data_IF_710353014998
#
_entry.id   IF_710353014998
#
_cell.length_a   1.000
_cell.length_b   1.000
_cell.length_c   1.000
_cell.angle_alpha   90.00
_cell.angle_beta   90.00
_cell.angle_gamma   90.00
#
_symmetry.space_group_name_H-M   'P 1'
#
loop_
_entity.id
_entity.type
_entity.pdbx_description
1 polymer ?
#
# COMPACT_ATOMS: atom_id res chain seq x y z
N UNK A 1 33.04 -5.03 -8.14
CA UNK A 1 31.88 -5.58 -6.83
C UNK A 1 30.79 -4.10 -7.11
N UNK A 2 29.75 -5.08 -7.97
CA UNK A 2 28.60 -3.72 -8.50
C UNK A 2 27.91 -2.66 -7.84
N UNK A 3 28.65 -1.33 -8.45
CA UNK A 3 28.43 -0.38 -7.55
C UNK A 3 27.15 0.59 -8.33
N UNK A 4 26.18 0.22 -6.78
CA UNK A 4 25.10 1.61 -7.12
C UNK A 4 24.67 2.48 -6.20
N UNK A 5 25.17 3.34 -7.12
CA UNK A 5 25.70 4.99 -7.54
C UNK A 5 24.83 4.51 -8.27
N UNK A 6 23.50 5.93 -8.99
CA UNK A 6 23.13 6.11 -10.27
C UNK A 6 24.24 7.07 -10.90
N UNK A 7 25.12 5.98 -11.49
CA UNK A 7 25.95 6.28 -12.82
C UNK A 7 24.94 6.68 -13.50
N UNK A 8 24.55 7.85 -14.69
CA UNK A 8 24.28 8.15 -16.14
C UNK A 8 24.32 7.23 -16.66
N UNK A 9 23.68 6.13 -16.61
CA UNK A 9 23.91 5.13 -17.82
C UNK A 9 23.97 5.71 -18.62
N UNK A 10 24.89 5.82 -19.78
CA UNK A 10 24.67 6.63 -21.65
C UNK A 10 23.31 5.19 -21.83
N UNK A 11 22.52 5.70 -22.84
CA UNK A 11 21.63 4.83 -24.01
C UNK A 11 22.99 4.05 -24.12
N UNK A 12 24.16 4.12 -24.90
CA UNK A 12 24.92 3.15 -25.47
C UNK A 12 25.34 1.69 -24.24
N UNK A 13 25.10 2.34 -23.00
CA UNK A 13 25.81 1.29 -22.03
C UNK A 13 24.18 0.58 -21.12
N UNK A 14 23.40 1.09 -21.43
CA UNK A 14 21.73 0.33 -21.51
C UNK A 14 21.87 -0.60 -22.20
N UNK A 15 22.36 -0.48 -23.47
CA UNK A 15 22.38 -1.27 -24.70
C UNK A 15 23.55 -2.86 -23.99
N UNK A 16 24.37 -2.51 -23.46
CA UNK A 16 25.19 -3.33 -23.36
C UNK A 16 25.29 -4.50 -22.03
N UNK A 17 24.98 -3.86 -21.11
CA UNK A 17 24.24 -4.25 -19.96
C UNK A 17 22.46 -5.20 -20.27
N UNK A 18 22.36 -6.28 -20.81
CA UNK A 18 21.40 -7.00 -21.35
C UNK A 18 20.96 -7.39 -19.64
N UNK A 19 19.68 -6.66 -19.21
CA UNK A 19 18.90 -7.61 -18.28
C UNK A 19 18.32 -8.63 -19.38
N UNK A 20 19.01 -10.07 -18.19
CA UNK A 20 18.47 -10.97 -18.63
C UNK A 20 16.63 -11.48 -18.16
N UNK A 21 15.90 -11.15 -19.21
CA UNK A 21 14.69 -11.39 -18.63
C UNK A 21 13.98 -12.71 -18.26
N UNK A 22 13.34 -12.75 -17.08
CA UNK A 22 12.74 -13.98 -16.66
C UNK A 22 11.64 -15.52 -17.44
N UNK A 23 11.43 -13.75 -18.48
CA UNK A 23 10.73 -14.46 -19.78
C UNK A 23 10.31 -13.18 -20.95
N UNK A 24 9.90 -14.44 -21.91
CA UNK A 24 9.95 -13.20 -23.25
C UNK A 24 8.56 -12.31 -22.82
N UNK A 25 9.31 -11.16 -23.36
CA UNK A 25 7.99 -9.88 -23.30
C UNK A 25 6.60 -9.98 -23.85
N UNK A 26 6.77 -10.48 -24.82
CA UNK A 26 4.87 -10.32 -25.90
C UNK A 26 4.31 -11.52 -24.59
N UNK A 27 4.65 -12.50 -23.62
CA UNK A 27 4.06 -13.67 -22.82
C UNK A 27 2.99 -12.81 -21.62
N UNK A 28 3.87 -11.36 -21.74
CA UNK A 28 2.93 -10.67 -20.58
C UNK A 28 1.76 -9.70 -21.40
N UNK A 29 0.59 -9.70 -20.61
CA UNK A 29 -0.95 -9.39 -21.04
C UNK A 29 -0.98 -8.41 -21.63
N UNK A 30 -1.85 -7.58 -22.63
CA UNK A 30 -1.95 -6.47 -22.70
C UNK A 30 -2.72 -5.77 -21.94
N UNK A 31 -3.09 -4.02 -22.01
CA UNK A 31 -4.25 -3.69 -21.62
C UNK A 31 -5.71 -4.04 -21.80
N UNK A 32 -5.23 -4.13 -23.56
CA UNK A 32 -6.63 -4.54 -24.41
C UNK A 32 -7.33 -5.99 -24.41
N UNK A 33 -6.16 -6.96 -23.79
CA UNK A 33 -6.35 -8.37 -23.45
C UNK A 33 -7.44 -8.13 -22.19
N UNK A 34 -6.92 -7.51 -21.64
CA UNK A 34 -7.56 -7.79 -19.80
C UNK A 34 -8.98 -7.09 -19.98
N UNK A 35 -9.13 -5.94 -20.67
CA UNK A 35 -10.29 -5.15 -20.98
C UNK A 35 -11.19 -5.93 -21.85
N UNK A 36 -10.75 -6.95 -22.90
CA UNK A 36 -12.05 -7.49 -23.46
C UNK A 36 -12.02 -8.95 -22.77
N UNK A 37 -11.05 -9.38 -21.84
CA UNK A 37 -12.28 -10.35 -21.07
C UNK A 37 -12.74 -10.11 -20.17
N UNK A 38 -12.69 -9.10 -19.24
CA UNK A 38 -13.58 -8.17 -18.60
C UNK A 38 -14.93 -7.50 -19.37
N UNK A 39 -14.49 -7.30 -20.53
CA UNK A 39 -16.19 -7.15 -20.99
C UNK A 39 -16.90 -8.35 -21.75
N UNK A 40 -16.32 -9.79 -21.91
CA UNK A 40 -16.82 -11.10 -22.21
C UNK A 40 -17.89 -11.15 -21.32
N UNK A 41 -17.67 -10.94 -19.83
CA UNK A 41 -19.08 -11.13 -19.04
C UNK A 41 -18.94 -12.29 -18.49
N UNK A 42 -17.89 -13.27 -19.00
CA UNK A 42 -17.52 -14.18 -17.78
C UNK A 42 -18.00 -14.03 -16.65
N UNK A 43 -18.29 -15.45 -15.83
CA UNK A 43 -19.23 -15.05 -14.57
C UNK A 43 -17.84 -15.45 -13.43
N UNK A 44 -17.77 -14.27 -12.81
CA UNK A 44 -16.67 -14.17 -12.13
C UNK A 44 -16.67 -15.52 -10.80
N UNK A 45 -15.52 -15.62 -10.65
CA UNK A 45 -15.37 -16.98 -9.46
C UNK A 45 -14.85 -16.42 -7.89
N UNK A 46 -15.11 -17.09 -6.80
CA UNK A 46 -14.85 -16.39 -5.73
C UNK A 46 -13.77 -17.79 -5.77
N UNK A 47 -11.97 -17.44 -5.61
CA UNK A 47 -11.40 -18.66 -5.12
C UNK A 47 -11.05 -18.32 -3.47
N UNK A 48 -10.57 -19.72 -2.82
CA UNK A 48 -10.73 -19.90 -1.73
C UNK A 48 -9.01 -19.57 -1.05
N UNK A 49 -8.98 -18.81 0.32
CA UNK A 49 -7.55 -18.33 0.87
C UNK A 49 -6.38 -19.50 0.65
N UNK A 50 -6.88 -20.61 1.45
CA UNK A 50 -6.64 -21.94 1.67
C UNK A 50 -5.78 -22.99 0.33
N UNK A 51 -6.79 -22.86 -0.73
CA UNK A 51 -6.66 -23.16 -1.76
C UNK A 51 -4.83 -22.69 -3.24
N UNK A 52 -4.98 -21.68 -2.28
CA UNK A 52 -3.67 -20.66 -2.82
C UNK A 52 -2.39 -20.73 -1.72
N UNK A 53 -1.99 -21.90 -0.78
CA UNK A 53 -1.17 -22.11 -0.29
C UNK A 53 -0.38 -23.14 -0.38
N UNK A 54 0.06 -23.04 -1.97
CA UNK A 54 0.97 -24.33 -1.95
C UNK A 54 2.69 -24.85 -1.64
N UNK A 55 3.14 -23.43 -2.13
CA UNK A 55 4.75 -23.28 -1.31
C UNK A 55 5.13 -22.13 -0.62
N UNK A 56 3.96 -21.92 0.35
CA UNK A 56 3.96 -20.79 1.41
C UNK A 56 2.34 -20.41 1.94
N UNK A 57 2.72 -19.13 2.59
CA UNK A 57 0.93 -19.33 3.60
C UNK A 57 0.73 -18.10 2.84
N UNK A 58 -0.89 -17.95 2.12
CA UNK A 58 -1.26 -16.85 2.04
C UNK A 58 -2.58 -17.43 2.71
N UNK A 59 -2.98 -15.26 3.79
CA UNK A 59 -3.46 -15.35 4.88
C UNK A 59 -4.43 -14.08 5.10
N UNK A 60 -5.84 -14.50 5.11
CA UNK A 60 -6.15 -12.55 5.53
C UNK A 60 -5.97 -12.77 6.98
N UNK A 61 -4.93 -11.21 6.81
CA UNK A 61 -4.95 -11.18 8.77
C UNK A 61 -4.72 -9.49 8.19
N UNK A 62 -4.87 -9.07 10.04
CA UNK A 62 -4.72 -7.56 10.21
C UNK A 62 -3.29 -7.03 9.25
N UNK A 63 -3.41 -6.00 9.22
CA UNK A 63 -2.13 -5.31 9.13
C UNK A 63 -0.99 -5.00 10.34
N UNK A 64 -1.50 -4.95 11.48
CA UNK A 64 -0.30 -5.11 12.29
C UNK A 64 0.62 -6.40 12.49
N UNK A 65 -0.37 -7.49 12.26
CA UNK A 65 0.27 -9.25 12.14
C UNK A 65 0.78 -8.93 11.53
N UNK A 66 1.06 -8.26 9.53
CA UNK A 66 2.02 -8.00 8.69
C UNK A 66 3.14 -7.67 9.14
N UNK A 67 2.62 -6.39 9.68
CA UNK A 67 3.84 -5.11 10.08
C UNK A 67 4.82 -5.91 11.16
N UNK A 68 4.19 -6.75 11.85
CA UNK A 68 4.91 -7.45 13.17
C UNK A 68 6.31 -8.80 12.70
N UNK A 69 5.45 -9.08 11.80
CA UNK A 69 6.45 -10.27 11.44
C UNK A 69 7.38 -9.85 10.76
N UNK A 70 8.80 -10.46 11.28
CA UNK A 70 10.31 -10.12 10.80
C UNK A 70 10.67 -10.49 9.45
N UNK A 71 9.76 -11.09 8.60
CA UNK A 71 10.15 -11.82 7.11
C UNK A 71 10.29 -10.01 6.35
N UNK A 72 11.55 -10.13 5.39
CA UNK A 72 11.61 -8.93 4.64
C UNK A 72 10.76 -8.80 3.77
N UNK A 73 10.52 -7.07 3.62
CA UNK A 73 9.51 -6.86 2.77
C UNK A 73 10.35 -5.87 1.68
N UNK A 74 9.33 -5.71 0.69
CA UNK A 74 9.87 -4.54 -0.33
C UNK A 74 10.58 -3.25 0.09
N UNK A 75 9.94 -2.40 0.81
CA UNK A 75 10.73 -2.10 1.50
C UNK A 75 12.25 -1.84 1.85
N UNK A 76 12.25 -2.89 2.92
CA UNK A 76 13.64 -3.15 3.42
C UNK A 76 14.65 -3.55 2.12
N UNK A 77 14.03 -4.59 1.50
CA UNK A 77 15.10 -4.61 -0.06
C UNK A 77 15.35 -3.69 -0.97
N UNK A 78 14.49 -2.52 -0.98
CA UNK A 78 14.78 -1.06 -1.01
C UNK A 78 16.35 -0.75 -0.56
N UNK A 79 15.78 -0.65 0.18
CA UNK A 79 17.01 0.04 1.66
C UNK A 79 18.14 -0.95 1.09
N UNK A 80 18.00 -2.09 1.10
CA UNK A 80 19.00 -3.11 1.12
C UNK A 80 19.75 -2.38 -0.32
N UNK A 81 19.20 -1.87 -1.53
CA UNK A 81 19.97 -1.41 -2.95
C UNK A 81 20.53 -0.22 -2.77
N UNK A 82 20.41 0.48 -1.80
CA UNK A 82 21.27 2.01 -1.25
C UNK A 82 22.28 1.51 -0.81
N UNK A 83 22.52 0.98 0.73
CA UNK A 83 23.64 0.77 1.47
C UNK A 83 23.26 -0.34 2.35
N UNK A 84 24.37 -1.36 3.03
CA UNK A 84 24.24 -1.99 4.49
C UNK A 84 23.51 -0.81 5.39
N UNK A 85 23.91 0.37 5.75
CA UNK A 85 23.44 1.51 7.09
C UNK A 85 21.55 1.02 6.67
N UNK A 86 21.60 1.47 5.51
CA UNK A 86 20.14 1.92 5.16
C UNK A 86 19.03 0.67 5.29
N UNK A 87 19.69 -0.77 4.94
CA UNK A 87 18.95 -2.19 5.88
C UNK A 87 19.02 -2.40 6.86
N UNK A 88 20.14 -2.15 7.48
CA UNK A 88 20.43 -2.43 9.31
C UNK A 88 19.30 -1.18 9.70
N UNK A 89 18.98 0.27 9.17
CA UNK A 89 18.42 0.86 10.20
C UNK A 89 16.71 0.88 9.92
N UNK A 90 16.49 0.19 8.11
CA UNK A 90 15.41 -0.18 8.04
C UNK A 90 14.94 -1.58 9.03
N UNK A 91 15.47 -1.99 9.34
CA UNK A 91 15.04 -3.05 10.78
C UNK A 91 15.68 -3.06 12.10
N UNK A 92 16.32 -1.42 12.67
CA UNK A 92 16.53 -1.40 13.63
C UNK A 92 15.58 -0.64 14.64
N UNK A 93 15.15 -0.72 16.05
CA UNK A 93 14.50 0.10 16.62
C UNK A 93 14.05 1.60 17.02
N UNK A 94 15.42 2.23 15.83
CA UNK A 94 15.94 3.12 16.13
C UNK A 94 14.72 4.20 15.40
N UNK A 95 14.17 3.08 13.93
CA UNK A 95 13.55 3.71 12.81
C UNK A 95 11.97 3.92 13.78
N UNK A 96 11.50 2.70 14.32
CA UNK A 96 10.03 2.87 14.95
C UNK A 96 10.45 3.96 15.56
N UNK A 97 11.42 4.28 17.12
CA UNK A 97 11.13 5.17 17.72
C UNK A 97 11.18 6.40 16.65
N UNK A 98 12.14 6.49 16.07
CA UNK A 98 11.46 8.17 15.09
C UNK A 98 10.23 7.47 14.56
N UNK A 99 9.41 6.93 14.24
CA UNK A 99 8.16 6.57 13.54
C UNK A 99 7.07 6.99 14.61
N UNK A 100 7.17 6.73 15.83
CA UNK A 100 6.41 7.31 16.93
C UNK A 100 6.58 8.62 17.57
N UNK A 101 7.56 9.08 16.74
CA UNK A 101 7.76 10.42 17.31
C UNK A 101 6.91 11.96 16.32
N UNK A 102 7.11 10.64 14.97
CA UNK A 102 6.08 11.41 13.90
C UNK A 102 5.32 11.26 13.45
N UNK A 103 4.31 10.18 14.50
CA UNK A 103 2.77 9.48 13.74
C UNK A 103 2.03 10.89 15.19
N UNK A 104 1.66 11.73 14.54
CA UNK A 104 0.42 12.72 14.73
C UNK A 104 -0.66 11.66 14.97
N UNK A 105 -1.57 11.01 16.11
CA UNK A 105 -2.03 9.90 16.24
C UNK A 105 -3.55 9.89 15.77
N UNK A 106 -3.94 10.93 15.65
CA UNK A 106 -5.97 10.99 15.83
C UNK A 106 -6.14 11.28 14.79
N UNK A 107 -5.55 12.53 13.42
CA UNK A 107 -6.63 12.88 12.58
C UNK A 107 -6.56 11.89 10.74
N UNK A 108 -7.76 11.98 10.80
CA UNK A 108 -8.68 11.27 9.78
C UNK A 108 -7.71 11.91 8.78
N UNK A 109 -6.85 10.36 7.81
CA UNK A 109 -6.24 10.30 6.41
C UNK A 109 -7.11 10.14 5.35
N UNK A 110 -7.66 11.15 4.63
CA UNK A 110 -8.23 10.88 3.44
C UNK A 110 -7.51 10.28 2.68
N UNK A 111 -6.14 10.24 2.15
CA UNK A 111 -5.33 9.22 1.19
C UNK A 111 -5.44 7.88 1.51
N UNK A 112 -5.26 7.07 3.47
CA UNK A 112 -5.81 5.99 3.43
C UNK A 112 -6.85 5.82 3.31
N UNK A 113 -7.81 6.75 3.66
CA UNK A 113 -9.37 6.13 3.49
C UNK A 113 -9.81 6.09 1.71
N UNK A 114 -9.02 6.97 0.74
CA UNK A 114 -9.69 6.62 -0.68
C UNK A 114 -8.97 5.58 -1.38
N UNK A 115 -8.19 4.74 -0.35
CA UNK A 115 -7.08 3.72 -0.38
C UNK A 115 -7.61 2.46 -0.29
N UNK A 116 -8.19 2.31 0.79
CA UNK A 116 -9.05 1.75 1.32
C UNK A 116 -10.42 1.23 0.41
N UNK A 117 -11.38 2.85 -0.02
CA UNK A 117 -13.02 2.60 -0.50
C UNK A 117 -12.45 2.68 -1.99
N UNK A 118 -11.28 2.40 -2.56
CA UNK A 118 -11.23 1.95 -4.00
C UNK A 118 -11.16 0.27 -3.74
N UNK A 119 -10.77 0.05 -2.45
CA UNK A 119 -10.31 -1.62 -2.44
C UNK A 119 -11.99 -2.09 -1.58
N UNK A 120 -12.45 -1.67 -1.00
CA UNK A 120 -13.83 -1.95 -0.12
C UNK A 120 -14.87 -0.73 -0.32
N UNK A 121 -15.31 -1.23 -2.03
CA UNK A 121 -16.88 0.05 -2.32
C UNK A 121 -18.17 0.73 -1.47
N UNK A 122 -17.82 -0.62 -0.25
CA UNK A 122 -18.92 0.01 0.59
C UNK A 122 -18.58 0.91 1.56
N UNK A 123 -17.09 1.27 2.19
CA UNK A 123 -16.96 2.20 2.60
C UNK A 123 -16.96 4.09 2.08
N UNK A 124 -17.43 3.90 0.70
CA UNK A 124 -18.14 5.54 0.64
C UNK A 124 -19.11 5.43 0.89
N UNK A 125 -19.78 4.13 1.38
CA UNK A 125 -21.32 4.75 2.33
C UNK A 125 -20.99 4.43 3.34
N UNK A 126 -20.01 4.65 4.26
CA UNK A 126 -19.99 4.15 5.61
C UNK A 126 -19.20 5.63 6.39
N UNK A 127 -19.29 6.47 5.97
CA UNK A 127 -19.00 7.87 6.39
C UNK A 127 -19.97 8.80 6.34
N UNK A 128 -20.03 9.58 7.89
CA UNK A 128 -20.65 9.95 7.97
C UNK A 128 -20.13 11.61 8.43
N UNK A 129 -21.10 12.91 8.73
CA UNK A 129 -20.55 14.18 9.18
C UNK A 129 -20.87 14.49 10.48
N UNK A 130 -19.89 14.38 11.67
CA UNK A 130 -19.94 14.18 12.43
C UNK A 130 -20.77 15.70 13.27
N UNK A 131 -21.58 15.95 13.66
CA UNK A 131 -21.58 17.38 14.20
C UNK A 131 -20.10 17.98 14.88
N UNK A 132 -20.50 19.12 15.02
CA UNK A 132 -19.15 19.52 15.78
C UNK A 132 -19.80 19.91 17.30
N UNK A 133 -19.48 19.25 18.10
CA UNK A 133 -20.01 18.44 19.56
C UNK A 133 -19.19 19.34 20.31
N UNK A 134 -18.36 20.35 21.30
CA UNK A 134 -17.57 20.49 22.37
C UNK A 134 -18.09 18.96 23.44
N UNK A 135 -16.79 18.01 23.82
CA UNK A 135 -16.84 17.26 24.35
C UNK A 135 -16.05 17.51 26.05
N UNK A 136 -15.86 19.08 25.97
CA UNK A 136 -15.65 19.25 27.64
C UNK A 136 -16.24 19.76 28.02
N UNK A 137 -17.78 19.88 27.84
CA UNK A 137 -18.50 20.03 28.61
C UNK A 137 -19.68 19.25 28.85
N UNK A 138 -20.63 19.16 29.97
CA UNK A 138 -21.38 18.03 30.24
C UNK A 138 -22.51 17.79 29.28
N UNK A 139 -23.14 18.59 28.79
CA UNK A 139 -24.19 19.12 27.76
C UNK A 139 -23.94 18.46 26.16
N UNK A 140 -22.17 18.87 25.72
CA UNK A 140 -21.92 18.13 24.61
C UNK A 140 -21.55 17.42 24.63
N UNK A 141 -20.55 16.12 25.52
CA UNK A 141 -20.91 14.76 25.48
C UNK A 141 -21.94 14.23 25.71
N UNK A 142 -22.77 14.44 26.37
CA UNK A 142 -24.49 14.17 26.24
C UNK A 142 -25.19 14.18 24.98
N UNK A 143 -25.06 14.88 24.36
CA UNK A 143 -25.26 15.82 22.53
C UNK A 143 -25.12 14.07 22.01
N UNK A 144 -23.52 14.62 22.26
CA UNK A 144 -22.44 13.21 21.41
C UNK A 144 -23.29 11.70 21.63
N UNK A 145 -22.94 11.44 22.92
CA UNK A 145 -24.42 9.95 23.02
C UNK A 145 -24.94 10.16 22.44
N UNK A 146 -25.91 10.56 22.05
CA UNK A 146 -27.31 10.73 21.73
C UNK A 146 -27.14 10.93 20.60
N UNK A 147 -26.43 11.38 19.99
CA UNK A 147 -26.27 11.40 18.34
C UNK A 147 -25.59 10.05 17.86
N UNK A 148 -24.38 9.26 18.47
CA UNK A 148 -24.05 8.59 18.20
C UNK A 148 -25.14 6.87 18.33
N UNK A 149 -25.83 6.72 19.43
CA UNK A 149 -26.73 5.80 19.72
C UNK A 149 -27.57 6.14 18.99
N UNK A 150 -28.41 7.13 18.34
CA UNK A 150 -29.12 7.09 17.44
C UNK A 150 -28.72 6.65 16.04
N UNK A 151 -27.97 6.80 15.83
CA UNK A 151 -27.06 6.55 14.16
C UNK A 151 -27.01 4.92 14.78
N UNK A 152 -26.71 4.49 15.52
CA UNK A 152 -26.29 3.29 15.46
C UNK A 152 -27.55 2.50 15.53
N UNK A 153 -28.63 3.38 16.10
CA UNK A 153 -30.29 2.43 16.18
C UNK A 153 -30.51 2.62 15.04
N UNK A 154 -30.48 3.76 14.11
CA UNK A 154 -31.18 3.74 12.64
C UNK A 154 -30.55 3.00 11.91
N UNK A 155 -29.13 2.53 11.65
CA UNK A 155 -28.49 1.45 10.78
C UNK A 155 -29.12 0.51 11.29
N UNK A 156 -29.73 0.07 12.71
CA UNK A 156 -29.77 -1.20 12.78
C UNK A 156 -28.92 -2.34 13.83
N UNK A 157 -27.61 -1.94 13.34
CA UNK A 157 -26.81 -2.84 13.28
C UNK A 157 -25.25 -1.87 14.21
N UNK A 158 -23.92 -2.90 14.29
CA UNK A 158 -22.83 -1.85 14.72
C UNK A 158 -21.93 -3.50 14.30
N UNK A 159 -20.60 -3.14 15.11
CA UNK A 159 -19.36 -4.50 14.52
C UNK A 159 -18.87 -4.44 15.73
N UNK A 160 -18.91 -5.88 16.33
CA UNK A 160 -17.87 -6.30 17.25
C UNK A 160 -17.32 -7.32 16.85
N UNK A 161 -15.60 -7.25 17.60
CA UNK A 161 -15.17 -8.32 16.63
C UNK A 161 -14.87 -8.91 15.49
N UNK A 162 -15.40 -7.95 14.68
CA UNK A 162 -15.04 -7.98 12.77
C UNK A 162 -16.64 -8.74 12.41
N UNK A 163 -17.76 -9.28 13.57
CA UNK A 163 -19.05 -9.15 13.31
C UNK A 163 -20.08 -8.32 13.17
N UNK A 164 -20.71 -8.39 12.21
CA UNK A 164 -22.01 -7.29 12.10
C UNK A 164 -23.26 -8.20 13.12
N UNK A 165 -23.40 -6.79 13.96
CA UNK A 165 -24.05 -7.20 15.43
C UNK A 165 -25.57 -6.21 15.56
N UNK A 166 -26.60 -6.89 15.94
CA UNK A 166 -27.63 -6.06 15.77
C UNK A 166 -27.35 -4.73 16.94
N UNK A 167 -28.35 -3.72 16.81
CA UNK A 167 -28.06 -2.06 17.34
C UNK A 167 -27.89 -2.33 19.06
N UNK A 168 -29.43 -3.22 19.66
CA UNK A 168 -29.21 -3.75 21.10
C UNK A 168 -28.26 -4.12 21.61
N UNK A 169 -27.62 -4.97 20.92
CA UNK A 169 -26.30 -5.92 22.02
C UNK A 169 -25.20 -4.66 21.70
N UNK A 170 -25.03 -4.06 20.83
CA UNK A 170 -24.24 -3.13 20.30
C UNK A 170 -24.16 -2.43 21.23
N UNK A 171 -24.90 -1.82 21.59
CA UNK A 171 -24.98 -0.37 22.83
C UNK A 171 -24.80 -1.54 24.03
N UNK A 172 -25.15 -2.45 24.52
CA UNK A 172 -25.23 -3.44 25.88
C UNK A 172 -23.84 -3.36 25.50
N UNK A 173 -22.54 -3.84 24.69
CA UNK A 173 -21.64 -4.15 24.95
C UNK A 173 -20.74 -3.22 25.47
N UNK A 174 -21.23 -1.57 24.28
CA UNK A 174 -20.51 -0.35 24.85
C UNK A 174 -20.66 -0.06 25.98
N UNK A 175 -22.10 -0.14 26.64
CA UNK A 175 -22.42 0.30 27.95
C UNK A 175 -21.26 -0.55 29.32
N UNK A 176 -21.17 -2.30 29.24
CA UNK A 176 -20.58 -2.50 29.70
C UNK A 176 -18.80 -2.65 29.13
N UNK A 177 -18.40 -2.20 28.56
CA UNK A 177 -17.19 -1.86 28.20
C UNK A 177 -16.73 -0.63 29.30
N UNK A 178 -17.30 -0.02 28.90
CA UNK A 178 -16.89 1.72 29.63
C UNK A 178 -17.26 1.53 31.47
N UNK A 179 -18.20 0.54 31.78
CA UNK A 179 -18.77 0.00 32.97
C UNK A 179 -18.01 -0.93 33.91
N UNK A 180 -18.03 -1.95 33.19
CA UNK A 180 -17.23 -3.25 33.80
C UNK A 180 -15.86 -3.33 33.73
N UNK A 181 -15.49 -2.99 32.30
CA UNK A 181 -14.15 -3.18 31.83
C UNK A 181 -13.29 -2.19 32.00
N UNK A 182 -13.81 -0.74 31.34
CA UNK A 182 -12.90 0.46 31.98
C UNK A 182 -12.96 1.41 33.62
N UNK A 183 -13.95 0.43 34.42
CA UNK A 183 -14.38 0.66 36.00
C UNK A 183 -14.95 2.06 35.45
N UNK A 184 -15.35 2.92 34.66
CA UNK A 184 -15.86 4.43 34.55
C UNK A 184 -17.34 4.66 34.56
N UNK A 185 -17.92 5.51 35.40
CA UNK A 185 -19.15 5.98 35.52
C UNK A 185 -19.55 6.88 34.39
N UNK A 186 -21.06 6.25 33.57
CA UNK A 186 -21.54 7.11 32.84
C UNK A 186 -22.25 8.52 32.48
N UNK A 187 -22.36 8.66 34.34
CA UNK A 187 -22.62 10.22 34.69
C UNK A 187 -21.50 11.41 34.73
N UNK A 188 -20.50 10.78 34.54
CA UNK A 188 -19.21 11.65 34.70
C UNK A 188 -18.89 11.68 33.22
N UNK A 189 -18.25 13.30 32.73
CA UNK A 189 -17.79 13.32 31.38
C UNK A 189 -16.64 12.65 30.80
N UNK A 190 -15.85 11.96 31.72
CA UNK A 190 -14.84 10.97 30.87
C UNK A 190 -15.30 9.90 30.83
N UNK A 191 -16.45 9.03 31.76
CA UNK A 191 -17.14 8.23 31.12
C UNK A 191 -17.37 8.12 29.96
N UNK A 192 -18.61 9.28 29.95
CA UNK A 192 -19.55 9.49 28.32
C UNK A 192 -18.38 9.78 27.51
N UNK A 193 -17.12 10.56 27.34
CA UNK A 193 -16.18 10.14 26.48
C UNK A 193 -15.68 8.64 26.39
N UNK A 194 -15.23 8.05 27.03
CA UNK A 194 -14.86 6.54 26.83
C UNK A 194 -16.15 6.05 26.04
N UNK A 195 -17.78 6.11 26.24
CA UNK A 195 -18.65 5.79 25.62
C UNK A 195 -18.82 5.77 24.32
N UNK A 196 -18.54 7.45 24.12
CA UNK A 196 -18.53 7.84 23.07
C UNK A 196 -17.23 6.99 21.78
N UNK A 197 -16.33 6.84 22.40
CA UNK A 197 -14.95 6.45 21.85
C UNK A 197 -15.55 4.89 21.28
N UNK A 198 -16.34 4.21 22.90
CA UNK A 198 -16.38 3.09 22.34
C UNK A 198 -17.47 2.82 21.05
N UNK A 199 -19.03 3.40 21.16
CA UNK A 199 -19.50 3.43 19.92
C UNK A 199 -19.28 3.82 18.50
N UNK A 200 -18.30 4.79 18.61
CA UNK A 200 -17.48 5.37 17.22
C UNK A 200 -16.98 3.53 16.88
N UNK A 201 -16.20 3.00 17.27
CA UNK A 201 -15.42 1.65 17.19
C UNK A 201 -16.29 0.91 16.61
N UNK A 202 -17.59 0.81 17.49
CA UNK A 202 -18.59 -0.57 17.05
C UNK A 202 -19.43 0.21 15.94
N UNK A 203 -19.57 1.73 15.62
CA UNK A 203 -20.60 2.12 15.07
C UNK A 203 -19.77 1.60 12.67
N UNK A 204 -19.23 1.35 12.92
CA UNK A 204 -18.89 0.55 11.41
C UNK A 204 -18.84 2.01 10.46
N UNK A 205 -18.58 3.19 10.86
CA UNK A 205 -18.85 4.03 10.17
C UNK A 205 -17.54 5.36 10.54
N UNK A 206 -16.90 5.96 9.38
CA UNK A 206 -15.91 6.92 9.45
C UNK A 206 -16.45 8.28 9.56
N UNK A 207 -16.22 9.23 10.48
CA UNK A 207 -16.47 10.52 10.84
C UNK A 207 -15.30 11.11 10.19
N UNK A 208 -16.13 12.03 9.09
CA UNK A 208 -15.42 13.28 8.68
C UNK A 208 -15.85 14.71 8.27
N UNK A 209 -14.75 15.02 7.74
CA UNK A 209 -15.21 16.59 7.69
C UNK A 209 -16.32 17.13 6.28
N UNK A 210 -16.83 18.13 6.62
CA UNK A 210 -17.81 18.41 5.39
C UNK A 210 -16.96 18.51 4.15
N UNK A 211 -15.94 18.70 3.84
CA UNK A 211 -14.94 19.12 2.53
C UNK A 211 -14.61 17.95 2.51
N UNK A 212 -14.22 16.69 2.85
CA UNK A 212 -13.83 15.26 2.63
C UNK A 212 -14.91 14.89 2.42
N UNK A 213 -16.32 14.64 3.22
CA UNK A 213 -17.33 14.12 2.03
C UNK A 213 -17.28 14.41 0.98
N UNK A 214 -17.17 15.94 0.93
CA UNK A 214 -16.91 16.35 -0.62
C UNK A 214 -16.31 15.78 -1.89
N UNK A 215 -15.08 15.51 -1.25
CA UNK A 215 -14.22 15.51 -2.11
C UNK A 215 -14.29 13.33 -2.38
N UNK A 216 -14.87 12.95 -1.06
CA UNK A 216 -15.34 11.38 -1.41
C UNK A 216 -16.35 11.24 -2.16
N UNK A 217 -17.57 11.72 -2.25
CA UNK A 217 -18.36 12.27 -2.84
C UNK A 217 -18.15 12.05 -4.64
N UNK A 218 -17.13 12.80 -4.71
CA UNK A 218 -16.47 13.03 -6.32
C UNK A 218 -15.74 12.04 -6.51
N UNK A 219 -14.70 11.68 -5.69
CA UNK A 219 -14.29 10.32 -6.02
C UNK A 219 -15.41 8.85 -6.64
N UNK A 220 -15.83 8.91 -5.30
CA UNK A 220 -17.23 7.76 -5.93
C UNK A 220 -18.01 8.11 -7.09
N UNK A 221 -17.90 8.76 -7.87
CA UNK A 221 -18.52 9.30 -8.78
C UNK A 221 -17.37 8.77 -9.97
N UNK A 222 -16.19 9.16 -9.59
CA UNK A 222 -15.08 8.72 -11.03
C UNK A 222 -14.92 7.22 -10.59
N UNK A 223 -15.16 6.64 -9.68
CA UNK A 223 -15.17 5.32 -8.91
C UNK A 223 -15.82 4.55 -10.12
N UNK A 224 -17.19 4.72 -9.16
CA UNK A 224 -18.33 4.35 -10.57
C UNK A 224 -18.57 4.56 -12.00
N UNK A 225 -17.71 5.41 -12.59
CA UNK A 225 -17.81 6.37 -14.11
C UNK A 225 -16.77 5.50 -15.02
N UNK A 226 -15.63 5.80 -13.86
CA UNK A 226 -14.44 4.88 -14.85
C UNK A 226 -14.20 3.70 -15.64
N UNK A 227 -14.14 3.94 -17.31
CA UNK A 227 -13.85 3.08 -18.26
C UNK A 227 -15.55 2.16 -17.81
N UNK A 228 -16.69 2.71 -17.67
CA UNK A 228 -17.65 2.15 -17.97
C UNK A 228 -17.77 1.15 -16.63
N UNK A 229 -17.37 1.18 -15.37
CA UNK A 229 -17.75 0.76 -14.45
C UNK A 229 -16.40 -0.30 -14.35
N UNK A 230 -15.34 -0.41 -15.14
CA UNK A 230 -14.29 -1.98 -15.45
C UNK A 230 -13.91 -1.47 -14.02
N UNK A 231 -13.38 -0.86 -13.19
CA UNK A 231 -12.55 -0.84 -12.12
C UNK A 231 -13.77 -2.03 -10.55
N UNK A 232 -15.05 -1.48 -10.78
CA UNK A 232 -15.74 -2.43 -9.88
C UNK A 232 -15.72 -4.11 -10.27
N UNK A 233 -15.48 -4.19 -11.78
CA UNK A 233 -15.34 -5.56 -12.57
C UNK A 233 -13.88 -6.16 -12.17
N UNK A 234 -12.99 -5.16 -12.37
CA UNK A 234 -11.31 -5.33 -12.05
C UNK A 234 -11.21 -5.69 -10.71
N UNK A 235 -12.09 -5.54 -9.37
CA UNK A 235 -11.77 -5.96 -8.19
C UNK A 235 -12.93 -6.92 -7.75
N UNK A 236 -13.61 -7.19 -8.34
CA UNK A 236 -14.62 -8.11 -7.87
C UNK A 236 -14.14 -9.89 -7.45
N UNK A 237 -14.23 -10.36 -6.10
CA UNK A 237 -13.79 -11.39 -5.96
C UNK A 237 -11.97 -11.47 -6.35
N UNK A 238 -11.57 -10.56 -5.91
CA UNK A 238 -10.04 -10.22 -5.67
C UNK A 238 -9.92 -10.22 -4.27
N UNK A 239 -8.77 -11.32 -3.79
CA UNK A 239 -8.42 -11.12 -2.31
C UNK A 239 -7.15 -9.66 -1.95
N UNK A 240 -8.38 -8.62 -1.18
CA UNK A 240 -7.58 -7.31 -0.78
C UNK A 240 -6.72 -7.70 0.41
N UNK A 241 -6.33 -7.07 0.59
CA UNK A 241 -5.42 -6.85 1.84
C UNK A 241 -4.45 -8.19 2.38
N UNK A 242 -4.07 -8.96 1.41
CA UNK A 242 -3.87 -10.31 1.86
C UNK A 242 -2.47 -10.66 2.25
N UNK A 243 -2.18 -11.17 3.13
CA UNK A 243 -0.20 -11.06 3.45
C UNK A 243 0.06 -12.95 2.72
N UNK A 244 1.22 -12.49 2.27
CA UNK A 244 1.85 -13.90 1.36
C UNK A 244 3.37 -13.78 2.37
N UNK A 245 3.78 -15.06 2.58
CA UNK A 245 4.94 -15.44 2.84
C UNK A 245 5.64 -16.44 2.27
N UNK A 246 6.78 -16.13 2.31
CA UNK A 246 7.75 -17.41 1.38
C UNK A 246 8.74 -17.36 2.32
N UNK A 247 9.52 -18.50 1.86
CA UNK A 247 11.34 -18.48 2.15
C UNK A 247 11.53 -19.27 0.77
N UNK A 248 12.49 -18.12 0.43
CA UNK A 248 13.20 -18.30 -0.90
C UNK A 248 14.40 -19.14 -0.80
N UNK A 249 14.07 -20.08 -2.46
CA UNK A 249 14.45 -21.11 -2.33
C UNK A 249 16.31 -20.97 -2.50
N UNK A 250 16.77 -20.08 -3.26
CA UNK A 250 18.00 -19.78 -3.28
C UNK A 250 18.88 -19.37 -2.19
N UNK A 251 17.97 -17.99 -1.88
CA UNK A 251 19.06 -17.44 -0.27
C UNK A 251 18.16 -17.80 0.99
N UNK A 252 17.30 -18.83 1.57
CA UNK A 252 16.69 -19.16 2.49
C UNK A 252 16.27 -18.01 2.92
N UNK A 253 16.05 -16.65 2.60
CA UNK A 253 15.77 -15.24 3.37
C UNK A 253 14.05 -15.44 3.06
N UNK A 254 13.42 -15.08 4.63
CA UNK A 254 12.14 -14.84 4.32
C UNK A 254 11.61 -13.59 3.95
N UNK A 255 10.77 -14.20 3.27
CA UNK A 255 9.95 -13.15 2.29
C UNK A 255 8.62 -13.00 2.82
N UNK A 256 7.92 -11.40 3.26
CA UNK A 256 6.63 -10.97 2.88
C UNK A 256 5.91 -9.92 1.78
N UNK A 257 5.13 -10.34 1.22
CA UNK A 257 4.26 -9.52 0.65
C UNK A 257 2.92 -9.12 1.01
N UNK A 258 2.08 -8.16 0.69
CA UNK A 258 0.98 -7.88 1.17
C UNK A 258 0.23 -6.59 -0.10
N UNK A 259 0.04 -7.01 -1.68
CA UNK A 259 -0.41 -6.70 -2.59
C UNK A 259 -2.17 -5.64 -2.12
N UNK A 260 -2.42 -4.66 -2.71
CA UNK A 260 -3.28 -4.50 -2.03
C UNK A 260 -4.56 -5.24 -2.89
N UNK A 261 -4.22 -5.90 -3.79
CA UNK A 261 -5.11 -6.73 -4.53
C UNK A 261 -4.55 -7.91 -5.11
N UNK A 262 -5.52 -8.82 -5.46
CA UNK A 262 -4.62 -10.21 -6.09
C UNK A 262 -5.63 -10.93 -6.34
N UNK A 263 -5.76 -10.64 -7.87
CA UNK A 263 -6.92 -10.71 -8.98
C UNK A 263 -6.40 -12.03 -9.98
N UNK A 264 -7.66 -13.03 -10.47
CA UNK A 264 -7.47 -14.37 -10.96
C UNK A 264 -7.70 -14.02 -12.18
N UNK A 265 -7.10 -15.44 -13.02
CA UNK A 265 -7.17 -15.83 -14.52
C UNK A 265 -8.53 -16.04 -14.89
N UNK A 266 -9.24 -16.43 -13.99
CA UNK A 266 -10.24 -16.97 -13.47
C UNK A 266 -11.36 -15.25 -14.23
N UNK A 267 -11.22 -14.77 -13.84
CA UNK A 267 -12.11 -13.23 -13.46
C UNK A 267 -11.33 -12.25 -14.56
N UNK A 268 -10.02 -12.10 -15.19
CA UNK A 268 -9.91 -11.12 -15.79
C UNK A 268 -8.70 -11.65 -16.71
N UNK A 269 -9.07 -13.04 -17.10
CA UNK A 269 -7.78 -13.44 -18.21
C UNK A 269 -6.83 -13.72 -17.61
N UNK A 270 -6.14 -13.09 -16.64
CA UNK A 270 -4.79 -13.02 -16.20
C UNK A 270 -4.56 -13.20 -14.81
N UNK A 271 -3.85 -13.83 -13.89
CA UNK A 271 -3.37 -14.03 -12.69
C UNK A 271 -2.46 -12.48 -12.36
N UNK A 272 -3.60 -11.40 -11.48
CA UNK A 272 -2.50 -10.05 -11.67
C UNK A 272 -2.56 -9.62 -10.21
N UNK A 273 -1.85 -8.51 -9.81
CA UNK A 273 -1.13 -8.19 -8.72
C UNK A 273 -2.04 -6.64 -9.05
N UNK A 274 -2.97 -6.22 -8.09
CA UNK A 274 -3.96 -4.86 -8.10
C UNK A 274 -3.03 -4.07 -7.10
N UNK A 275 -2.32 -2.99 -7.68
CA UNK A 275 -1.41 -1.69 -6.87
C UNK A 275 -2.58 -0.40 -6.56
N UNK A 276 -2.92 0.04 -5.61
CA UNK A 276 -3.49 1.39 -5.50
C UNK A 276 -2.36 2.21 -5.01
N UNK A 277 -2.30 3.52 -5.42
CA UNK A 277 -1.41 4.73 -5.25
C UNK A 277 -2.10 5.90 -5.11
N UNK A 278 -2.29 6.35 -4.10
CA UNK A 278 -2.92 8.16 -4.06
C UNK A 278 -1.56 9.37 -3.79
N UNK A 279 -2.08 9.84 -4.93
CA UNK A 279 -1.13 10.78 -5.35
C UNK A 279 -1.36 11.84 -5.38
N UNK A 280 -0.83 13.08 -5.28
CA UNK A 280 -1.24 14.77 -5.71
C UNK A 280 -0.66 15.34 -6.87
N UNK A 281 0.15 13.82 -7.82
CA UNK A 281 0.55 14.66 -9.11
C UNK A 281 -0.81 14.92 -9.62
N UNK A 282 -0.80 15.42 -11.31
CA UNK A 282 -1.25 16.08 -11.56
C UNK A 282 -1.06 15.73 -13.04
N UNK A 283 -0.01 15.11 -13.55
CA UNK A 283 0.39 14.61 -14.81
C UNK A 283 1.08 13.12 -14.91
N UNK A 284 0.64 12.36 -15.92
CA UNK A 284 1.01 11.11 -15.70
C UNK A 284 2.40 10.52 -15.82
N UNK A 285 2.89 11.59 -16.47
CA UNK A 285 4.82 11.53 -16.68
C UNK A 285 5.74 11.66 -15.30
N UNK A 286 4.71 12.72 -15.16
CA UNK A 286 5.35 12.75 -13.37
C UNK A 286 5.34 12.08 -12.77
N UNK A 287 3.51 11.33 -12.50
CA UNK A 287 3.79 9.93 -12.05
C UNK A 287 4.90 9.15 -12.15
N UNK A 288 4.82 8.65 -13.61
CA UNK A 288 5.72 7.68 -14.12
C UNK A 288 7.20 7.95 -13.49
N UNK A 289 7.60 8.93 -13.55
CA UNK A 289 8.96 8.98 -12.79
C UNK A 289 9.29 9.70 -11.54
N UNK A 290 7.92 9.50 -10.58
CA UNK A 290 8.10 9.11 -9.22
C UNK A 290 7.47 7.82 -8.83
N UNK A 291 7.16 7.21 -10.00
CA UNK A 291 7.09 5.68 -9.29
C UNK A 291 8.58 4.94 -9.72
N UNK A 292 9.30 4.97 -10.87
CA UNK A 292 10.55 5.30 -10.60
C UNK A 292 11.57 5.23 -9.71
N UNK A 293 11.52 6.51 -9.25
CA UNK A 293 12.11 7.17 -8.03
C UNK A 293 11.50 6.43 -6.58
N UNK A 294 10.62 6.17 -6.22
CA UNK A 294 10.39 5.23 -5.53
C UNK A 294 10.49 3.83 -5.49
N UNK A 295 10.62 3.38 -6.43
CA UNK A 295 11.25 1.82 -6.65
C UNK A 295 10.42 1.00 -6.81
N UNK A 296 8.86 1.80 -7.20
CA UNK A 296 7.56 0.97 -7.66
C UNK A 296 7.58 -0.43 -8.94
N UNK A 297 8.43 -0.51 -9.73
CA UNK A 297 8.77 -0.92 -10.05
C UNK A 297 9.50 -2.71 -9.26
N UNK A 298 10.44 -2.72 -8.55
CA UNK A 298 10.89 -3.68 -7.54
C UNK A 298 9.43 -4.15 -6.58
N UNK A 299 8.96 -3.12 -6.40
CA UNK A 299 7.61 -4.26 -5.36
C UNK A 299 6.45 -4.77 -5.94
N UNK A 300 6.40 -4.42 -7.53
CA UNK A 300 5.38 -4.86 -8.64
C UNK A 300 6.31 -6.32 -8.58
N UNK A 301 7.40 -6.33 -9.17
CA UNK A 301 8.24 -7.47 -9.80
C UNK A 301 7.99 -8.28 -8.13
N UNK A 302 8.79 -8.02 -7.72
CA UNK A 302 8.78 -8.80 -5.88
C UNK A 302 7.43 -9.40 -5.63
N UNK A 303 6.49 -8.57 -5.77
CA UNK A 303 4.94 -9.41 -5.81
C UNK A 303 4.39 -10.37 -6.42
N UNK A 304 4.63 -9.92 -8.02
CA UNK A 304 4.33 -11.11 -8.79
C UNK A 304 4.98 -12.54 -8.05
N UNK A 305 6.40 -12.30 -8.79
CA UNK A 305 7.26 -13.51 -8.14
C UNK A 305 7.07 -14.46 -6.93
N UNK A 306 6.97 -13.65 -5.70
CA UNK A 306 6.90 -14.17 -4.40
C UNK A 306 5.28 -15.01 -4.26
N UNK A 307 4.48 -14.28 -4.98
CA UNK A 307 2.93 -14.43 -4.98
C UNK A 307 2.42 -15.38 -5.85
N UNK A 308 3.40 -15.70 -7.31
CA UNK A 308 4.02 -16.75 -8.29
C UNK A 308 3.81 -17.77 -7.16
N UNK A 309 4.81 -18.06 -6.54
CA UNK A 309 5.68 -18.97 -6.41
C UNK A 309 5.18 -20.01 -5.17
N UNK A 310 4.39 -18.77 -4.18
CA UNK A 310 3.46 -19.56 -3.01
C UNK A 310 2.28 -20.11 -3.74
N UNK A 311 1.90 -19.60 -4.47
CA UNK A 311 0.43 -19.86 -5.09
C UNK A 311 0.40 -20.92 -6.31
N UNK A 312 1.71 -21.24 -6.88
CA UNK A 312 1.65 -22.28 -7.80
C UNK A 312 1.22 -21.81 -9.27
N UNK A 313 0.62 -20.22 -8.85
CA UNK A 313 -0.25 -19.80 -10.43
C UNK A 313 0.83 -18.79 -11.12
N UNK A 314 0.28 -18.41 -12.16
CA UNK A 314 1.15 -17.17 -13.23
C UNK A 314 1.14 -15.95 -13.20
N UNK A 315 1.35 -15.28 -12.17
CA UNK A 315 1.34 -14.36 -11.91
C UNK A 315 2.23 -13.28 -12.69
N UNK A 316 1.63 -12.40 -13.83
CA UNK A 316 2.57 -12.12 -15.28
C UNK A 316 2.59 -10.54 -15.24
N UNK A 317 1.17 -9.92 -14.62
CA UNK A 317 0.70 -8.69 -14.74
C UNK A 317 0.72 -7.47 -13.60
N UNK A 318 1.02 -6.37 -13.00
CA UNK A 318 0.68 -5.69 -12.19
C UNK A 318 -0.35 -4.29 -13.18
N UNK A 319 -1.75 -3.89 -12.35
CA UNK A 319 -2.35 -3.07 -12.97
C UNK A 319 -2.03 -2.39 -11.54
N UNK A 320 -1.65 -1.29 -11.93
CA UNK A 320 -2.00 -0.02 -10.86
C UNK A 320 -2.67 0.96 -10.98
N UNK A 321 -3.73 1.12 -10.13
CA UNK A 321 -4.60 2.20 -9.94
C UNK A 321 -4.29 3.00 -9.17
N UNK A 322 -4.02 4.58 -10.11
CA UNK A 322 -3.65 5.52 -9.55
C UNK A 322 -5.09 6.80 -9.05
N UNK A 323 -4.99 6.86 -8.23
CA UNK A 323 -5.91 8.03 -7.61
C UNK A 323 -5.37 9.39 -7.16
N UNK A 324 -6.22 10.00 -7.40
CA UNK A 324 -5.41 12.17 -7.70
C UNK A 324 -5.91 11.78 -5.99
N UNK A 325 -5.15 12.94 -5.19
CA UNK A 325 -5.73 13.27 -3.71
C UNK A 325 -5.56 15.02 -3.69
N UNK A 326 -5.41 15.63 -5.37
CA UNK A 326 -6.31 17.22 -5.47
C UNK A 326 -7.24 16.57 -6.51
N UNK A 327 -8.14 18.06 -6.98
CA UNK A 327 -8.70 18.02 -7.92
C UNK A 327 -8.16 17.56 -8.94
N UNK A 328 -9.29 17.01 -10.18
CA UNK A 328 -10.62 16.92 -9.95
C UNK A 328 -10.55 15.29 -9.37
N UNK A 329 -9.81 14.47 -8.52
CA UNK A 329 -9.47 13.49 -7.59
C UNK A 329 -9.66 12.35 -8.86
N UNK A 330 -9.04 12.82 -10.17
CA UNK A 330 -9.46 11.54 -10.90
C UNK A 330 -8.79 9.83 -10.94
N UNK A 331 -9.15 9.05 -11.32
CA UNK A 331 -8.34 7.94 -11.31
C UNK A 331 -7.66 7.40 -12.70
N UNK A 332 -6.68 6.80 -12.49
CA UNK A 332 -6.16 5.91 -13.78
C UNK A 332 -6.05 4.87 -13.63
N UNK A 333 -6.69 3.72 -13.99
CA UNK A 333 -5.89 2.36 -14.28
C UNK A 333 -4.45 2.12 -15.25
N UNK A 334 -3.35 1.55 -14.70
CA UNK A 334 -2.03 2.00 -15.67
C UNK A 334 -2.16 0.42 -15.74
N UNK A 335 -2.17 -0.30 -16.90
CA UNK A 335 -0.99 -1.83 -16.64
C UNK A 335 0.46 -1.42 -17.10
N UNK A 336 1.41 -2.10 -15.74
CA UNK A 336 2.89 -1.96 -16.45
C UNK A 336 3.45 -2.57 -17.31
N UNK A 337 4.17 -2.13 -17.89
CA UNK A 337 4.60 -2.56 -19.08
C UNK A 337 5.70 -3.98 -18.72
N UNK A 338 5.98 -4.92 -19.49
CA UNK A 338 6.65 -6.10 -19.73
C UNK A 338 8.15 -5.55 -19.12
N UNK A 339 8.52 -4.95 -20.04
CA UNK A 339 9.80 -4.28 -19.91
C UNK A 339 10.54 -3.63 -18.09
N UNK A 340 9.53 -2.85 -17.77
CA UNK A 340 9.72 -2.21 -15.94
C UNK A 340 9.03 -3.29 -15.36
N UNK A 341 8.52 -4.24 -15.43
CA UNK A 341 8.20 -5.46 -14.15
C UNK A 341 9.52 -6.16 -14.71
N UNK A 342 9.94 -6.88 -15.43
CA UNK A 342 11.30 -7.98 -15.47
C UNK A 342 12.69 -6.49 -15.25
N UNK A 343 12.68 -5.51 -15.25
CA UNK A 343 13.73 -4.67 -14.64
C UNK A 343 13.20 -4.46 -12.88
N UNK A 344 12.08 -4.34 -12.79
CA UNK A 344 11.98 -4.27 -11.00
C UNK A 344 11.96 -5.96 -10.55
N UNK A 345 11.70 -7.38 -11.57
CA UNK A 345 12.32 -8.50 -10.86
C UNK A 345 13.49 -8.50 -10.85
N UNK A 346 14.48 -8.06 -11.93
CA UNK A 346 15.88 -7.37 -11.87
C UNK A 346 16.29 -7.44 -10.23
N UNK A 347 15.60 -6.19 -10.29
CA UNK A 347 16.40 -4.99 -9.27
C UNK A 347 15.66 -5.70 -7.78
N UNK A 348 14.67 -6.38 -7.75
CA UNK A 348 14.31 -7.58 -6.54
C UNK A 348 15.54 -9.04 -6.23
N UNK A 349 15.71 -9.06 -7.57
CA UNK A 349 16.63 -10.49 -7.35
C UNK A 349 18.31 -10.00 -6.79
N UNK A 350 18.31 -8.64 -7.39
CA UNK A 350 19.79 -7.74 -6.70
C UNK A 350 20.13 -7.19 -5.30
N UNK A 351 18.54 -7.01 -5.32
CA UNK A 351 18.62 -6.36 -3.46
C UNK A 351 18.23 -7.92 -2.33
N UNK A 352 18.10 -8.85 -3.03
CA UNK A 352 17.59 -10.11 -2.15
C UNK A 352 19.71 -10.91 -1.89
N UNK A 353 20.13 -10.79 -3.29
CA UNK A 353 21.43 -11.36 -2.91
C UNK A 353 22.48 -10.28 -2.27
N UNK A 354 22.05 -8.90 -2.10
CA UNK A 354 22.75 -7.51 -1.60
C UNK A 354 22.28 -8.11 0.14
N UNK A 355 21.10 -8.39 0.01
CA UNK A 355 20.58 -8.38 1.44
C UNK A 355 21.32 -9.70 2.48
N UNK A 356 21.09 -11.12 1.38
CA UNK A 356 21.77 -11.99 1.82
C UNK A 356 23.30 -11.86 2.32
N UNK A 357 23.99 -11.01 1.64
CA UNK A 357 25.92 -10.45 1.71
C UNK A 357 25.77 -9.78 3.19
N UNK A 358 24.44 -9.08 3.29
CA UNK A 358 24.85 -7.78 4.47
C UNK A 358 24.53 -8.23 5.51
N UNK A 359 23.39 -9.77 5.72
CA UNK A 359 23.53 -10.69 6.68
C UNK A 359 24.84 -11.32 7.20
N UNK A 360 25.08 -12.00 6.57
CA UNK A 360 26.24 -13.30 6.51
C UNK A 360 27.27 -12.60 6.50
N UNK A 361 28.11 -10.75 5.75
CA UNK A 361 29.09 -10.57 6.60
C UNK A 361 28.68 -9.43 7.55
N UNK A 362 27.88 -9.34 8.19
CA UNK A 362 27.63 -8.40 9.19
C UNK A 362 27.59 -7.07 8.69
N UNK A 363 27.56 -6.31 7.56
CA UNK A 363 27.82 -5.03 6.92
C UNK A 363 26.85 -4.36 7.72
N UNK A 364 27.44 -2.96 8.05
CA UNK A 364 26.80 -1.80 8.71
C UNK A 364 27.65 -0.54 8.04
N UNK A 365 28.22 -0.93 6.87
CA UNK A 365 28.69 0.68 6.18
C UNK A 365 27.48 1.70 4.82
N UNK A 366 27.70 2.59 5.38
CA UNK A 366 26.20 3.60 4.63
C UNK A 366 27.40 4.26 3.73
N UNK A 367 27.32 5.01 3.28
CA UNK A 367 27.52 5.38 1.90
C UNK A 367 29.17 5.35 1.28
N UNK A 368 30.22 5.09 2.68
CA UNK A 368 31.42 5.04 2.69
C UNK A 368 31.29 3.68 1.84
N UNK A 369 30.73 2.97 1.60
CA UNK A 369 30.58 1.88 0.51
C UNK A 369 31.26 2.39 -0.93
N UNK A 370 30.92 3.44 -1.46
CA UNK A 370 31.17 4.18 -2.50
C UNK A 370 32.55 4.34 -2.27
N UNK A 371 33.16 4.71 -1.58
CA UNK A 371 34.51 5.27 -1.65
C UNK A 371 35.59 4.57 -2.18
N UNK A 372 36.36 5.18 -2.39
CA UNK A 372 37.44 4.33 -3.13
C UNK A 372 38.58 3.72 -1.94
N UNK A 373 39.69 2.50 -1.98
CA UNK A 373 40.34 2.63 -1.06
C UNK A 373 40.88 3.68 -0.27
N UNK A 374 41.31 3.27 0.99
CA UNK A 374 42.16 4.54 1.71
C UNK A 374 41.97 5.49 1.57
N UNK A 375 40.45 6.07 0.90
CA UNK A 375 39.72 7.09 0.68
C UNK A 375 39.04 7.72 2.41
N UNK A 376 39.06 6.84 3.14
CA UNK A 376 38.44 6.96 4.96
C UNK A 376 36.98 7.25 4.50
N UNK A 377 36.29 6.84 3.52
CA UNK A 377 34.81 6.86 3.29
C UNK A 377 34.72 8.74 2.69
N UNK A 378 35.52 9.16 1.80
CA UNK A 378 35.60 10.52 1.33
C UNK A 378 35.49 9.64 -0.26
N UNK A 379 33.89 10.61 -0.43
CA UNK A 379 33.40 10.02 -1.69
C UNK A 379 33.60 11.39 -2.90
N UNK A 380 33.95 11.15 -3.58
CA UNK A 380 34.58 12.16 -5.28
C UNK A 380 32.87 12.89 -5.67
N UNK A 381 32.50 13.58 -5.58
CA UNK A 381 30.97 14.18 -6.04
C UNK A 381 31.73 14.16 -7.58
N UNK A 382 30.55 14.01 -8.31
CA UNK A 382 30.40 14.49 -9.89
C UNK A 382 29.02 15.25 -10.22
N UNK A 383 28.92 16.32 -10.54
CA UNK A 383 27.71 16.80 -11.19
C UNK A 383 26.53 15.72 -12.69
N UNK A 384 25.47 16.07 -12.63
CA UNK A 384 25.06 15.36 -13.96
C UNK A 384 25.92 15.73 -15.37
N UNK A 385 25.92 15.36 -16.26
CA UNK A 385 26.15 15.52 -17.56
C UNK A 385 25.64 17.17 -18.04
N UNK A 386 24.28 17.03 -17.89
CA UNK A 386 23.17 18.18 -18.25
C UNK A 386 23.50 19.68 -17.60
N UNK A 387 24.24 19.64 -16.59
CA UNK A 387 24.71 20.86 -15.86
C UNK A 387 26.08 21.44 -16.57
N UNK A 388 26.94 20.65 -17.71
CA UNK A 388 27.94 21.32 -18.26
C UNK A 388 27.40 21.86 -19.00
N UNK A 389 26.88 23.09 -19.26
CA UNK A 389 26.25 24.15 -20.12
C UNK A 389 27.61 25.32 -20.44
N UNK A 390 27.85 25.56 -21.38
CA UNK A 390 28.75 26.19 -21.94
C UNK A 390 27.82 27.68 -21.84
N UNK A 391 28.20 28.65 -21.48
CA UNK A 391 27.45 30.25 -21.22
C UNK A 391 28.63 30.69 -22.27
N UNK A 392 27.99 31.13 -23.58
CA UNK A 392 28.53 32.29 -23.93
C UNK A 392 28.72 33.70 -23.23
N UNK A 393 29.96 33.94 -23.81
CA UNK A 393 30.32 35.35 -23.17
C UNK A 393 29.42 36.50 -23.58
N UNK A 394 28.43 36.98 -22.79
CA UNK A 394 28.05 38.46 -22.94
C UNK A 394 28.60 39.33 -23.76
N UNK A 395 29.10 40.02 -24.92
CA UNK A 395 29.41 41.12 -24.90
C UNK A 395 29.11 42.26 -24.59
N UNK A 396 29.98 42.88 -23.60
CA UNK A 396 29.25 43.98 -22.75
C UNK A 396 29.53 45.24 -23.65
#
# INVERSE_FOLDING_TARGET
MSNLHPTIVTDKEVQNNTIDFTRPLNEYPTAQFIAEFILSEAKPKHIYTETLNVNGLVIQDGKEKYLSNDALSSSMLKAALRTPLHFKFAKSEDKEELKKLKENADHFNLSTFLHQAILEPTKFSRVIIEPNIPLNTNEGVTKAVEFWEQLITERGYGVIERQETPFDIVLEHCHKTVVETLGLSLDKIDGKRAYIRTLKNCSDVEPVSEENMVKIKILKKHYDQYGNGILRRLILHSKRETSVYHTDTNTGLKLKVRPDAIQFKENIGVDAIISVKSSSIEDLQAFYHQAARLHYDLSEGMSQEVVSEVTGRDFNTTIMVMLQTVAPFAIAILVWSAEDIETGKHKYHLALNNTKEIIEKQLVKGYEVFSQENNFGLIQMSLPTWNQQQFLSRNI
#
